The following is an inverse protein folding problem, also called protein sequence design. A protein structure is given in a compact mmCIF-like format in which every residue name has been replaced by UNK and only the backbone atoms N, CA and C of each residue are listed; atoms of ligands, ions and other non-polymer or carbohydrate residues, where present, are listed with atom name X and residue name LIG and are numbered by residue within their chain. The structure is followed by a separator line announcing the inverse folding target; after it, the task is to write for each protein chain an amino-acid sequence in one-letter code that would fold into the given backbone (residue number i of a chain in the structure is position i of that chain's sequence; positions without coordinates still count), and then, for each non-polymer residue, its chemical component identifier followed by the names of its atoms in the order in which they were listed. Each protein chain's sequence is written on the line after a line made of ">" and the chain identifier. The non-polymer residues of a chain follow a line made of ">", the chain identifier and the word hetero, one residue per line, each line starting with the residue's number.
data_IF_060303843438
#
_entry.id   IF_060303843438
#
_cell.length_a   1.000
_cell.length_b   1.000
_cell.length_c   1.000
_cell.angle_alpha   90.00
_cell.angle_beta   90.00
_cell.angle_gamma   90.00
#
_symmetry.space_group_name_H-M   'P 1'
#
loop_
_entity.id
_entity.type
_entity.pdbx_description
1 polymer ?
#
# COMPACT_ATOMS: atom_id res chain seq x y z
N UNK A 1 -11.09 -10.57 -13.13
CA UNK A 1 -9.52 -10.08 -13.08
C UNK A 1 -8.89 -11.04 -11.84
N UNK A 2 -8.07 -11.18 -11.88
CA UNK A 2 -7.66 -12.94 -11.33
C UNK A 2 -7.38 -12.10 -9.70
N UNK A 3 -8.08 -12.35 -8.83
CA UNK A 3 -8.01 -11.55 -7.19
C UNK A 3 -7.14 -12.43 -6.67
N UNK A 4 -5.95 -13.81 -6.55
CA UNK A 4 -5.31 -14.39 -6.10
C UNK A 4 -3.96 -13.38 -6.22
N UNK A 5 -3.89 -12.85 -7.67
CA UNK A 5 -2.33 -12.26 -7.30
C UNK A 5 -2.25 -10.87 -6.76
N UNK A 6 -3.49 -10.18 -6.98
CA UNK A 6 -3.65 -8.68 -5.86
C UNK A 6 -3.31 -9.18 -4.27
N UNK A 7 -3.92 -10.34 -3.90
CA UNK A 7 -3.62 -10.70 -2.42
C UNK A 7 -1.86 -10.63 -2.68
N UNK A 8 -1.54 -11.50 -3.40
CA UNK A 8 0.02 -12.06 -3.16
C UNK A 8 1.01 -10.30 -3.08
N UNK A 9 0.36 -9.75 -4.22
CA UNK A 9 1.18 -8.12 -3.64
C UNK A 9 1.04 -7.71 -2.85
N UNK A 10 -0.31 -7.65 -2.21
CA UNK A 10 -0.21 -6.85 -1.33
C UNK A 10 0.20 -7.85 -0.03
N UNK A 11 -0.12 -8.82 0.25
CA UNK A 11 0.66 -9.54 1.28
C UNK A 11 2.33 -9.23 0.69
N UNK A 12 2.70 -9.43 0.23
CA UNK A 12 4.08 -9.46 -0.25
C UNK A 12 4.85 -7.49 0.43
N UNK A 13 3.49 -7.02 0.30
CA UNK A 13 4.00 -5.21 0.28
C UNK A 13 4.09 -5.30 1.89
N UNK A 14 3.19 -5.82 2.85
CA UNK A 14 2.78 -6.23 3.95
C UNK A 14 4.22 -6.36 4.91
N UNK A 15 5.01 -7.41 4.29
CA UNK A 15 6.04 -8.02 4.72
C UNK A 15 6.84 -6.60 4.99
N UNK A 16 7.04 -6.26 3.66
CA UNK A 16 7.97 -4.44 4.28
C UNK A 16 7.54 -3.61 5.33
N UNK A 17 6.67 -3.76 6.22
CA UNK A 17 6.31 -3.08 7.31
C UNK A 17 5.96 -3.96 8.07
N UNK A 18 6.07 -4.97 8.25
CA UNK A 18 6.27 -6.18 9.52
C UNK A 18 7.66 -5.49 10.01
N UNK A 19 7.32 -5.14 11.32
CA UNK A 19 8.84 -4.30 12.07
C UNK A 19 8.85 -3.19 12.06
N UNK A 20 8.53 -2.79 11.62
CA UNK A 20 8.73 -1.07 11.23
C UNK A 20 8.19 -0.42 12.63
N UNK A 21 8.89 0.07 13.09
CA UNK A 21 8.75 0.90 14.72
C UNK A 21 7.60 2.09 14.12
N UNK A 22 6.22 1.91 15.00
CA UNK A 22 5.04 2.85 14.39
C UNK A 22 4.35 2.83 13.46
N UNK A 23 4.53 1.41 13.06
CA UNK A 23 3.68 1.34 11.73
C UNK A 23 2.63 0.21 12.09
N UNK A 24 1.29 0.19 11.53
CA UNK A 24 0.48 -0.77 11.69
C UNK A 24 0.09 -1.07 10.46
N UNK A 25 -0.53 -2.63 9.97
CA UNK A 25 -1.05 -2.86 9.08
C UNK A 25 -2.19 -3.76 8.80
N UNK A 26 -2.98 -3.36 8.10
CA UNK A 26 -4.31 -4.05 8.09
C UNK A 26 -4.78 -4.06 6.78
N UNK A 27 -5.67 -5.30 6.40
CA UNK A 27 -5.85 -5.78 5.21
C UNK A 27 -7.22 -5.72 5.89
N UNK A 28 -8.00 -5.06 4.46
CA UNK A 28 -9.41 -4.60 4.18
C UNK A 28 -9.94 -4.84 2.60
N UNK A 29 -11.60 -4.35 2.46
CA UNK A 29 -11.77 -4.24 1.36
C UNK A 29 -12.39 -2.98 0.68
N UNK A 30 -12.13 -2.74 0.14
CA UNK A 30 -13.00 -1.41 -1.09
C UNK A 30 -13.26 -1.82 -2.32
N UNK A 31 -14.93 -1.56 -2.66
CA UNK A 31 -15.09 -2.16 -3.88
C UNK A 31 -15.37 -2.98 -3.93
N UNK A 32 -15.72 -4.29 -2.99
CA UNK A 32 -14.77 -6.20 -3.15
C UNK A 32 -13.52 -6.27 -3.51
N UNK A 33 -12.49 -5.43 -3.60
CA UNK A 33 -11.57 -5.20 -3.88
C UNK A 33 -10.65 -5.70 -2.78
N UNK A 34 -9.40 -6.60 -2.40
CA UNK A 34 -8.34 -6.41 -1.47
C UNK A 34 -7.50 -5.39 -1.25
N UNK A 35 -7.43 -4.36 -0.18
CA UNK A 35 -6.31 -3.30 -0.10
C UNK A 35 -6.21 -3.59 1.59
N UNK A 36 -4.36 -2.66 1.48
CA UNK A 36 -3.79 -2.83 2.24
C UNK A 36 -4.05 -1.50 2.85
N UNK A 37 -4.49 -1.49 4.01
CA UNK A 37 -4.38 0.04 4.97
C UNK A 37 -2.62 0.12 5.72
N UNK A 38 -1.81 1.12 5.48
CA UNK A 38 -0.56 1.32 6.14
C UNK A 38 -1.06 2.62 7.49
N UNK A 39 -0.86 2.63 8.47
CA UNK A 39 -1.17 2.95 9.84
C UNK A 39 0.27 3.66 9.90
N UNK A 40 0.06 4.88 10.56
CA UNK A 40 1.11 5.60 11.44
C UNK A 40 0.75 5.47 12.79
N UNK A 41 1.21 4.98 13.84
CA UNK A 41 0.66 4.13 14.99
C UNK A 41 2.02 5.12 16.26
N UNK A 42 1.77 5.83 16.57
CA UNK A 42 2.12 6.48 17.81
C UNK A 42 3.20 7.65 17.17
N UNK A 43 3.30 7.60 15.36
CA UNK A 43 3.92 9.09 15.07
C UNK A 43 3.11 9.39 14.17
N UNK A 44 3.51 10.83 13.80
CA UNK A 44 2.38 11.76 12.87
C UNK A 44 2.81 11.38 11.70
N UNK A 45 1.30 11.21 10.86
CA UNK A 45 1.33 11.02 9.74
C UNK A 45 -0.43 10.52 9.53
N UNK A 46 -0.51 10.36 8.37
CA UNK A 46 -2.08 10.06 7.31
C UNK A 46 -2.05 8.31 7.16
N UNK A 47 -2.65 8.08 7.30
CA UNK A 47 -2.72 6.40 6.84
C UNK A 47 -3.21 6.03 5.33
N UNK A 48 -2.40 5.85 4.78
CA UNK A 48 -2.43 5.12 3.33
C UNK A 48 -3.02 3.67 3.22
N UNK A 49 -4.07 4.18 2.03
CA UNK A 49 -4.47 2.62 1.87
C UNK A 49 -4.11 2.27 0.06
N UNK A 50 -3.61 1.06 0.14
CA UNK A 50 -2.86 0.81 -0.89
C UNK A 50 -3.63 -0.30 -1.68
N UNK A 51 -4.14 -0.37 -2.85
CA UNK A 51 -4.34 -1.06 -3.78
C UNK A 51 -3.44 -1.95 -4.68
N UNK A 52 -3.93 -2.44 -5.39
CA UNK A 52 -2.92 -3.37 -6.86
C UNK A 52 -3.69 -3.24 -7.62
N UNK A 53 -3.66 -2.93 -9.34
CA UNK A 53 -4.42 -2.83 -10.35
C UNK A 53 -3.58 -3.28 -11.52
N UNK A 54 -3.93 -3.87 -12.26
CA UNK A 54 -3.54 -3.91 -13.82
C UNK A 54 -3.34 -3.02 -14.70
N UNK A 55 -2.51 -2.16 -14.89
CA UNK A 55 -2.05 -1.05 -15.89
C UNK A 55 -0.85 -1.32 -16.79
N UNK A 56 -1.03 -1.31 -18.41
CA UNK A 56 0.05 -1.26 -19.41
C UNK A 56 0.79 -2.03 -18.73
N UNK A 57 0.22 -3.39 -18.84
CA UNK A 57 0.83 -4.97 -18.78
C UNK A 57 1.48 -5.47 -17.74
N UNK A 58 1.59 -4.63 -16.64
CA UNK A 58 1.93 -4.82 -15.44
C UNK A 58 0.97 -4.34 -14.16
N UNK A 59 1.37 -5.17 -13.00
CA UNK A 59 0.49 -4.81 -11.78
C UNK A 59 1.08 -3.64 -11.00
N UNK A 60 0.68 -2.62 -10.50
CA UNK A 60 0.86 -1.39 -10.11
C UNK A 60 0.23 -1.23 -8.64
N UNK A 61 0.98 -0.91 -7.73
CA UNK A 61 0.30 -0.53 -6.13
C UNK A 61 0.10 0.94 -6.52
N UNK A 62 -1.46 1.44 -5.88
CA UNK A 62 -1.89 2.85 -6.07
C UNK A 62 -2.67 3.27 -4.70
N UNK A 63 -2.66 4.39 -4.35
CA UNK A 63 -3.14 5.10 -3.23
C UNK A 63 -4.50 5.07 -3.67
N UNK A 64 -5.56 4.05 -2.73
CA UNK A 64 -7.10 4.44 -3.34
C UNK A 64 -7.94 5.14 -2.43
N UNK A 65 -7.62 5.87 -2.14
CA UNK A 65 -8.29 7.46 -1.91
C UNK A 65 -7.60 8.64 -3.59
N UNK A 66 -6.37 8.40 -3.59
CA UNK A 66 -6.24 9.74 -4.59
C UNK A 66 -6.37 9.22 -5.72
N UNK A 67 -6.19 7.59 -6.06
CA UNK A 67 -6.71 6.78 -7.11
C UNK A 67 -5.02 7.21 -8.23
N UNK A 68 -4.18 7.65 -7.61
CA UNK A 68 -2.82 8.01 -8.44
C UNK A 68 -1.34 6.83 -7.99
N UNK A 69 -1.16 6.33 -8.86
CA UNK A 69 0.41 5.61 -9.03
C UNK A 69 0.91 5.62 -7.76
N UNK A 70 1.42 4.61 -7.21
CA UNK A 70 2.33 4.62 -6.43
C UNK A 70 3.28 3.90 -7.06
N UNK A 71 4.02 2.41 -7.26
CA UNK A 71 4.90 1.97 -8.04
C UNK A 71 4.12 0.84 -8.98
N UNK A 72 5.08 0.04 -9.92
CA UNK A 72 5.13 -1.40 -9.87
C UNK A 72 4.90 -1.81 -8.41
N UNK A 73 4.16 -2.93 -8.95
CA UNK A 73 4.10 -4.19 -7.67
C UNK A 73 5.30 -5.17 -7.67
N UNK A 74 6.30 -5.04 -8.81
CA UNK A 74 7.59 -5.93 -8.16
C UNK A 74 8.57 -4.91 -7.81
N UNK A 75 8.29 -3.84 -7.35
CA UNK A 75 9.28 -2.80 -6.86
C UNK A 75 8.76 -2.82 -5.43
N UNK A 76 8.63 -3.51 -4.41
CA UNK A 76 8.01 -3.90 -3.19
C UNK A 76 9.26 -3.01 -2.14
N UNK A 77 10.22 -2.59 -2.44
CA UNK A 77 11.15 -1.77 -1.41
C UNK A 77 10.77 -0.50 -1.28
N UNK A 78 10.56 -0.28 -2.96
CA UNK A 78 10.51 0.88 -3.22
C UNK A 78 8.92 1.67 -3.42
N UNK A 79 8.29 0.76 -3.25
CA UNK A 79 6.99 1.07 -3.15
C UNK A 79 6.84 1.63 -1.76
N UNK A 80 7.36 0.68 -0.54
CA UNK A 80 7.11 0.59 1.06
C UNK A 80 7.82 2.51 1.41
N UNK A 81 8.81 2.60 0.77
CA UNK A 81 9.84 3.61 1.11
C UNK A 81 9.02 4.89 0.35
N UNK A 82 8.11 5.13 -0.44
CA UNK A 82 7.55 6.08 -1.09
C UNK A 82 5.63 6.18 -0.30
N UNK A 83 5.58 5.15 0.19
CA UNK A 83 4.34 4.73 0.92
C UNK A 83 4.85 5.58 2.17
N UNK A 84 5.45 5.48 2.91
CA UNK A 84 6.09 5.74 4.28
C UNK A 84 6.36 7.27 4.39
N UNK A 85 7.03 7.65 2.96
CA UNK A 85 7.03 9.15 2.80
C UNK A 85 5.79 9.86 2.86
N UNK A 86 4.70 9.52 1.92
CA UNK A 86 3.89 10.06 1.51
C UNK A 86 2.72 10.41 3.12
N UNK A 87 2.45 9.25 3.99
CA UNK A 87 2.28 8.92 5.15
C UNK A 87 2.74 10.38 5.93
N UNK A 88 4.24 10.43 6.53
CA UNK A 88 4.70 11.72 6.96
C UNK A 88 4.44 12.98 6.55
N UNK A 89 4.58 13.22 5.30
CA UNK A 89 4.05 14.44 4.69
C UNK A 89 2.43 14.62 4.81
N UNK A 90 1.86 14.28 4.89
CA UNK A 90 0.73 14.47 4.47
C UNK A 90 -0.09 14.72 5.73
N UNK A 91 0.85 14.83 7.10
CA UNK A 91 0.71 15.40 8.39
C UNK A 91 1.11 16.68 9.11
N UNK A 92 2.01 17.52 7.56
CA UNK A 92 1.73 18.54 8.18
C UNK A 92 0.49 19.81 7.46
#
# INVERSE_FOLDING_TARGET
>A
MPQRERITFLVRLNERFVGMAGVLTAFTSVDGYPVLNVIPHKIPGRAATVGCRYREGQWWFYDVRAGVPIRPANELDAAASQISVSMSQAAR
#
